data_IF_160542853806
#
_entry.id   IF_160542853806
#
_cell.length_a   1.000
_cell.length_b   1.000
_cell.length_c   1.000
_cell.angle_alpha   90.00
_cell.angle_beta   90.00
_cell.angle_gamma   90.00
#
_symmetry.space_group_name_H-M   'P 1'
#
loop_
_entity.id
_entity.type
_entity.pdbx_description
1 polymer ?
#
# COMPACT_ATOMS: atom_id res chain seq x y z
N UNK A 1 -18.08 13.13 -14.16
CA UNK A 1 -16.32 12.40 -13.57
C UNK A 1 -16.03 12.28 -12.14
N UNK A 2 -16.81 13.01 -11.14
CA UNK A 2 -16.21 12.70 -10.30
C UNK A 2 -16.64 11.39 -9.25
N UNK A 3 -17.59 10.99 -9.98
CA UNK A 3 -18.64 9.62 -9.13
C UNK A 3 -17.67 8.24 -9.56
N UNK A 4 -16.65 8.50 -10.42
CA UNK A 4 -15.67 7.17 -10.56
C UNK A 4 -14.97 7.15 -9.92
N UNK A 5 -14.08 8.35 -9.41
CA UNK A 5 -13.04 8.53 -8.32
C UNK A 5 -13.06 7.68 -7.18
N UNK A 6 -14.59 8.42 -6.21
CA UNK A 6 -14.51 7.70 -5.13
C UNK A 6 -14.86 6.22 -4.87
N UNK A 7 -15.73 5.37 -5.79
CA UNK A 7 -16.17 4.05 -6.19
C UNK A 7 -14.41 3.77 -5.37
N UNK A 8 -13.32 3.84 -6.18
CA UNK A 8 -11.60 3.67 -5.87
C UNK A 8 -11.61 3.91 -4.85
N UNK A 9 -11.61 4.75 -4.09
CA UNK A 9 -11.11 5.34 -2.58
C UNK A 9 -11.85 4.76 -1.54
N UNK A 10 -12.97 4.22 -1.87
CA UNK A 10 -14.20 3.49 -1.29
C UNK A 10 -13.38 2.13 -1.28
N UNK A 11 -13.40 1.04 -1.86
CA UNK A 11 -12.99 0.05 -2.02
C UNK A 11 -11.14 -0.08 -2.13
N UNK A 12 -10.83 1.36 -1.69
CA UNK A 12 -9.22 1.24 -1.18
C UNK A 12 -9.55 0.93 0.29
N UNK A 13 -10.42 1.63 0.66
CA UNK A 13 -10.30 2.23 2.37
C UNK A 13 -10.86 0.76 3.11
N UNK A 14 -11.41 -0.01 1.92
CA UNK A 14 -12.73 -1.46 3.00
C UNK A 14 -12.05 -2.56 2.69
N UNK A 15 -10.72 -2.42 1.66
CA UNK A 15 -9.80 -3.11 1.13
C UNK A 15 -8.57 -3.13 2.38
N UNK A 16 -8.51 -2.34 2.59
CA UNK A 16 -7.62 -1.83 3.85
C UNK A 16 -8.03 -2.44 4.94
N UNK A 17 -9.18 -1.90 5.65
CA UNK A 17 -9.93 -1.96 6.86
C UNK A 17 -10.26 -3.70 6.94
N UNK A 18 -10.46 -4.35 6.01
CA UNK A 18 -10.72 -6.23 5.85
C UNK A 18 -9.67 -6.95 6.33
N UNK A 19 -8.31 -6.47 5.55
CA UNK A 19 -6.90 -7.02 5.53
C UNK A 19 -6.15 -6.67 7.38
N UNK A 20 -6.71 -5.25 7.71
CA UNK A 20 -6.31 -5.05 8.70
C UNK A 20 -6.88 -5.90 9.64
N UNK A 21 -8.13 -6.10 9.68
CA UNK A 21 -9.34 -7.07 10.92
C UNK A 21 -8.30 -8.49 10.41
N UNK A 22 -7.75 -9.03 9.61
CA UNK A 22 -7.74 -10.03 9.62
C UNK A 22 -6.41 -10.69 10.06
N UNK A 23 -5.49 -9.35 9.78
CA UNK A 23 -3.83 -9.50 9.98
C UNK A 23 -3.98 -9.27 11.42
N UNK A 24 -4.82 -9.14 11.84
CA UNK A 24 -5.01 -8.43 13.95
C UNK A 24 -4.79 -10.10 14.39
N UNK A 25 -6.42 -10.26 14.03
CA UNK A 25 -6.89 -11.44 14.05
C UNK A 25 -5.73 -12.60 14.56
N UNK A 26 -5.23 -12.86 13.04
CA UNK A 26 -3.99 -13.87 12.95
C UNK A 26 -3.08 -13.69 13.58
N UNK A 27 -2.64 -12.28 14.09
CA UNK A 27 -1.17 -12.01 15.31
C UNK A 27 -1.73 -12.34 16.51
N UNK A 28 -2.96 -12.33 16.77
CA UNK A 28 -3.55 -12.54 18.03
C UNK A 28 -3.87 -14.38 18.22
N UNK A 29 -3.85 -14.90 17.38
CA UNK A 29 -4.04 -16.39 17.56
C UNK A 29 -2.37 -16.94 17.45
N UNK A 30 -1.39 -16.08 16.73
CA UNK A 30 -0.39 -16.85 16.84
C UNK A 30 0.41 -16.46 17.82
N UNK A 31 -0.17 -15.41 18.81
CA UNK A 31 0.45 -14.71 19.83
C UNK A 31 2.12 -14.62 19.74
N UNK A 32 1.50 -13.41 18.24
CA UNK A 32 2.50 -12.28 17.66
C UNK A 32 2.49 -11.12 18.74
N UNK A 33 3.93 -10.78 18.57
CA UNK A 33 4.22 -9.40 20.11
C UNK A 33 4.48 -8.52 19.10
N UNK A 34 3.27 -7.75 18.01
CA UNK A 34 3.70 -6.52 17.59
C UNK A 34 3.93 -5.66 18.40
N UNK A 35 4.26 -4.48 17.95
CA UNK A 35 4.14 -2.98 19.23
C UNK A 35 2.98 -2.41 18.47
N UNK A 36 2.19 -2.59 18.78
CA UNK A 36 1.08 -2.10 18.56
C UNK A 36 0.47 -0.87 18.16
N UNK A 37 1.49 0.41 18.15
CA UNK A 37 1.56 1.72 17.68
C UNK A 37 2.38 1.03 16.10
N UNK A 38 3.14 0.71 16.11
CA UNK A 38 3.95 0.04 14.61
C UNK A 38 3.07 -0.45 14.11
N UNK A 39 1.94 -1.48 14.39
CA UNK A 39 1.01 -1.96 13.42
C UNK A 39 0.40 -1.18 13.14
N UNK A 40 -0.29 -0.23 13.80
CA UNK A 40 -1.47 0.86 13.57
C UNK A 40 -0.60 1.75 12.30
N UNK A 41 0.88 2.59 12.72
CA UNK A 41 1.30 3.44 11.60
C UNK A 41 1.73 2.76 10.36
N UNK A 42 2.18 1.10 10.90
CA UNK A 42 2.30 0.59 9.22
C UNK A 42 1.56 0.88 8.08
N UNK A 43 -0.33 0.10 8.96
CA UNK A 43 -1.29 0.59 7.81
C UNK A 43 -1.70 1.73 7.63
N UNK A 44 -1.78 2.72 8.44
CA UNK A 44 -1.95 4.07 8.19
C UNK A 44 -0.96 4.99 7.12
N UNK A 45 0.02 4.26 7.12
CA UNK A 45 1.16 5.23 6.57
C UNK A 45 0.96 4.76 4.61
N UNK A 46 0.96 2.92 4.85
CA UNK A 46 0.38 2.27 3.86
C UNK A 46 -0.96 2.90 3.29
N UNK A 47 -1.93 2.88 3.62
CA UNK A 47 -3.14 3.74 3.09
C UNK A 47 -3.08 5.08 2.51
N UNK A 48 -2.24 6.24 3.65
CA UNK A 48 -2.30 7.02 3.33
C UNK A 48 -1.46 6.93 1.41
N UNK A 49 -0.32 6.57 1.65
CA UNK A 49 0.70 6.53 0.66
C UNK A 49 -0.21 5.86 -0.83
N UNK A 50 -0.63 4.65 -0.29
CA UNK A 50 -1.52 3.93 -1.49
C UNK A 50 -2.45 5.03 -2.12
N UNK A 51 -3.31 5.76 -1.10
CA UNK A 51 -4.41 6.93 -1.52
C UNK A 51 -3.43 8.12 -2.56
N UNK A 52 -2.24 8.03 -2.19
CA UNK A 52 -1.70 9.39 -2.68
C UNK A 52 -1.10 8.78 -4.37
N UNK A 53 -0.36 7.50 -4.30
CA UNK A 53 -0.15 6.96 -5.44
C UNK A 53 -1.14 7.26 -6.33
N UNK A 54 -2.12 6.67 -6.17
CA UNK A 54 -3.44 6.16 -7.20
C UNK A 54 -3.96 7.90 -7.68
N UNK A 55 -4.29 8.83 -6.94
CA UNK A 55 -4.32 10.26 -7.42
C UNK A 55 -2.79 10.57 -8.58
N UNK A 56 -2.00 10.30 -8.08
CA UNK A 56 -0.81 10.72 -8.84
C UNK A 56 -1.16 9.90 -10.35
N UNK A 57 -1.07 8.26 -10.35
CA UNK A 57 -1.33 7.22 -11.29
C UNK A 57 -2.67 7.82 -12.38
N UNK A 58 -3.80 8.32 -11.32
CA UNK A 58 -4.95 8.15 -12.33
C UNK A 58 -5.07 10.19 -12.72
N UNK A 59 -4.14 10.70 -12.42
CA UNK A 59 -3.38 11.92 -13.03
C UNK A 59 -2.85 12.10 -13.94
N UNK A 60 -1.70 11.12 -13.88
CA UNK A 60 -0.69 11.06 -15.18
C UNK A 60 -1.72 9.86 -16.52
N UNK A 61 -2.58 9.42 -16.08
CA UNK A 61 -3.35 8.45 -16.67
C UNK A 61 -4.49 9.22 -18.25
N UNK A 62 -4.02 10.46 -17.78
CA UNK A 62 -5.24 11.41 -18.96
C UNK A 62 -3.88 12.10 -19.52
N UNK A 63 -3.04 12.03 -19.22
CA UNK A 63 -1.62 12.98 -19.69
C UNK A 63 -0.45 11.55 -20.88
N UNK A 64 -0.60 11.15 -19.88
CA UNK A 64 1.13 9.73 -20.31
C UNK A 64 0.93 8.57 -20.21
N UNK A 65 -0.45 7.75 -20.78
CA UNK A 65 -0.64 6.78 -19.90
C UNK A 65 0.81 5.56 -20.60
N UNK A 66 1.76 5.95 -21.53
CA UNK A 66 2.95 5.47 -21.66
C UNK A 66 4.03 4.98 -20.23
N UNK A 67 3.64 6.08 -19.91
CA UNK A 67 4.95 5.91 -18.16
C UNK A 67 3.96 5.67 -16.92
N UNK A 68 2.98 5.02 -17.17
CA UNK A 68 2.42 4.89 -15.84
C UNK A 68 2.92 3.97 -15.13
N UNK A 69 3.40 2.75 -15.81
CA UNK A 69 4.29 1.40 -15.14
C UNK A 69 5.59 2.21 -14.48
N UNK A 70 6.43 3.20 -15.30
CA UNK A 70 7.47 3.87 -14.48
C UNK A 70 6.85 4.31 -13.32
N UNK A 71 5.81 5.49 -13.34
CA UNK A 71 5.79 6.12 -12.79
C UNK A 71 4.91 5.26 -11.14
N UNK A 72 4.62 3.95 -11.46
CA UNK A 72 4.06 3.36 -10.65
C UNK A 72 5.10 2.44 -9.68
N UNK A 73 6.31 2.11 -10.73
CA UNK A 73 7.62 1.95 -10.19
C UNK A 73 8.45 2.51 -8.82
N UNK A 74 8.62 4.22 -9.78
CA UNK A 74 9.21 5.15 -8.86
C UNK A 74 8.49 5.50 -7.20
N UNK A 75 7.33 5.88 -7.69
CA UNK A 75 6.59 5.58 -6.64
C UNK A 75 6.32 4.73 -5.20
N UNK A 76 6.40 3.36 -5.55
CA UNK A 76 6.32 2.48 -4.63
C UNK A 76 7.99 2.00 -3.75
N UNK A 77 9.02 2.50 -5.17
CA UNK A 77 10.17 2.11 -4.26
C UNK A 77 10.11 3.23 -3.31
N UNK A 78 9.71 4.52 -3.58
CA UNK A 78 10.14 5.64 -2.70
C UNK A 78 9.36 5.02 -1.26
N UNK A 79 8.03 5.26 -1.64
CA UNK A 79 6.76 4.40 -0.23
C UNK A 79 7.98 3.25 0.45
N UNK A 80 8.47 2.62 -0.36
CA UNK A 80 9.60 1.20 0.38
C UNK A 80 10.70 1.96 1.18
N UNK A 81 11.24 3.22 0.65
CA UNK A 81 12.58 3.77 1.45
C UNK A 81 11.93 4.46 2.43
N UNK A 82 10.64 5.54 2.01
CA UNK A 82 10.49 6.25 3.44
C UNK A 82 9.71 5.18 4.44
N UNK A 83 9.80 4.11 4.31
CA UNK A 83 9.35 2.98 5.32
C UNK A 83 10.72 2.50 6.04
N UNK A 84 11.43 2.62 5.53
CA UNK A 84 12.62 2.06 5.78
C UNK A 84 13.46 3.14 6.78
N UNK A 85 13.42 4.16 6.62
CA UNK A 85 13.47 5.40 7.79
C UNK A 85 12.44 5.11 8.32
N UNK A 86 11.41 5.13 8.81
CA UNK A 86 10.22 5.19 9.56
C UNK A 86 10.34 3.97 10.64
N UNK A 87 10.35 2.70 10.39
CA UNK A 87 9.80 1.38 10.78
C UNK A 87 10.73 0.99 11.12
N UNK A 88 12.05 0.86 9.77
CA UNK A 88 13.23 -0.36 10.29
C UNK A 88 13.87 0.23 11.49
N UNK A 89 14.14 1.32 11.99
CA UNK A 89 15.05 1.92 13.83
C UNK A 89 13.97 1.49 14.92
N UNK A 90 12.69 1.08 14.42
CA UNK A 90 11.90 0.88 15.62
C UNK A 90 11.93 -1.16 15.76
N UNK A 91 11.78 -1.82 14.65
CA UNK A 91 11.95 -2.99 14.30
C UNK A 91 13.10 -3.63 14.84
N UNK A 92 14.30 -2.75 14.76
CA UNK A 92 15.28 -3.02 14.86
C UNK A 92 15.92 -2.33 16.47
N UNK A 93 15.38 -2.09 17.26
CA UNK A 93 15.57 -1.60 18.72
C UNK A 93 16.26 -2.53 19.34
N UNK A 94 15.50 -3.36 19.61
CA UNK A 94 16.17 -4.83 20.50
C UNK A 94 17.26 -5.53 20.01
N UNK A 95 17.34 -5.38 18.49
CA UNK A 95 18.84 -5.89 17.94
C UNK A 95 17.99 -6.87 17.06
N UNK A 96 17.12 -7.73 16.93
CA UNK A 96 16.43 -8.53 15.95
C UNK A 96 15.22 -8.64 15.28
N UNK A 97 15.30 -7.92 14.30
CA UNK A 97 13.98 -8.08 13.85
C UNK A 97 13.52 -9.58 13.78
N UNK A 98 11.91 -9.82 14.35
CA UNK A 98 11.17 -10.63 14.04
C UNK A 98 10.01 -10.99 13.04
N UNK A 99 9.39 -12.10 12.69
CA UNK A 99 8.94 -11.96 11.26
C UNK A 99 7.69 -11.64 11.21
N UNK A 100 7.34 -11.59 12.33
CA UNK A 100 5.70 -10.38 12.71
C UNK A 100 6.20 -8.96 12.56
N UNK A 101 7.23 -8.66 12.73
CA UNK A 101 7.69 -7.00 12.53
C UNK A 101 7.47 -6.75 11.12
N UNK A 102 8.40 -7.93 10.34
CA UNK A 102 8.05 -7.67 8.86
C UNK A 102 6.67 -8.19 8.36
N UNK A 103 5.85 -8.94 8.79
CA UNK A 103 4.22 -9.24 8.22
C UNK A 103 3.61 -7.73 8.48
N UNK A 104 4.13 -6.81 9.83
CA UNK A 104 3.41 -5.88 9.90
C UNK A 104 3.96 -4.75 9.00
N UNK A 105 4.77 -4.90 8.30
CA UNK A 105 4.90 -3.97 7.05
C UNK A 105 4.40 -4.88 5.65
N UNK A 106 5.19 -5.73 5.48
CA UNK A 106 4.89 -6.25 4.00
C UNK A 106 3.52 -6.84 3.46
N UNK A 107 2.48 -7.17 4.54
CA UNK A 107 1.22 -7.25 4.66
C UNK A 107 0.61 -6.03 3.57
N UNK A 108 0.41 -4.78 4.42
CA UNK A 108 -0.55 -3.71 3.69
C UNK A 108 0.43 -3.03 2.74
N UNK A 109 1.90 -3.00 2.92
CA UNK A 109 2.21 -2.71 1.19
C UNK A 109 1.65 -3.16 -0.13
N UNK A 110 2.31 -4.80 0.27
CA UNK A 110 1.81 -5.56 -0.85
C UNK A 110 0.38 -5.56 -1.51
N UNK A 111 -0.42 -5.36 -0.31
CA UNK A 111 -1.96 -4.70 -0.59
C UNK A 111 -1.69 -3.73 -1.32
N UNK A 112 -1.55 -2.58 -1.26
CA UNK A 112 -1.58 -1.18 -1.84
C UNK A 112 -0.75 -1.47 -3.18
N UNK A 113 0.47 -2.07 -3.66
CA UNK A 113 1.47 -2.82 -4.93
C UNK A 113 -0.14 -3.01 -5.67
N UNK A 114 -0.77 -4.03 -5.07
CA UNK A 114 -1.86 -5.44 -5.72
C UNK A 114 -2.73 -3.88 -6.46
N UNK A 115 -3.41 -3.37 -5.40
CA UNK A 115 -4.29 -1.98 -5.47
C UNK A 115 -4.25 -1.48 -6.92
N UNK A 116 -2.80 -0.97 -6.70
CA UNK A 116 -1.97 -0.21 -7.80
C UNK A 116 -1.50 -0.48 -9.08
N UNK A 117 -1.14 -1.67 -9.15
CA UNK A 117 -1.19 -2.60 -10.26
C UNK A 117 -2.40 -3.12 -11.10
N UNK A 118 -3.55 -3.19 -10.36
CA UNK A 118 -4.58 -3.81 -10.78
C UNK A 118 -5.10 -2.32 -11.73
N UNK A 119 -5.35 -1.19 -11.27
CA UNK A 119 -5.16 0.24 -11.67
C UNK A 119 -3.97 0.73 -12.90
N UNK A 120 -2.93 0.19 -12.92
CA UNK A 120 -2.60 0.37 -14.16
C UNK A 120 -2.27 -0.54 -15.02
N UNK A 121 -2.88 -1.82 -14.89
CA UNK A 121 -3.12 -2.67 -15.79
C UNK A 121 -4.59 -2.09 -16.62
N UNK A 122 -5.36 -1.82 -15.63
CA UNK A 122 -6.64 -1.47 -16.61
C UNK A 122 -6.40 -0.26 -17.42
N UNK A 123 -5.65 0.57 -17.18
CA UNK A 123 -5.27 1.61 -17.80
C UNK A 123 -4.52 1.85 -19.29
N UNK A 124 -3.53 0.62 -19.23
CA UNK A 124 -2.81 0.57 -20.26
C UNK A 124 -3.92 -0.50 -21.46
N UNK A 125 -4.36 -1.42 -20.93
CA UNK A 125 -5.51 -2.06 -21.07
C UNK A 125 -6.10 -1.15 -21.97
N UNK A 126 -7.25 -0.59 -21.92
CA UNK A 126 -7.95 0.40 -22.34
C UNK A 126 -6.88 1.54 -23.54
N UNK A 127 -6.01 1.61 -23.32
CA UNK A 127 -4.92 2.47 -24.20
C UNK A 127 -5.11 1.45 -25.60
N UNK A 128 -4.80 0.35 -25.26
CA UNK A 128 -4.27 -0.36 -26.43
C UNK A 128 -5.61 -0.79 -27.46
N UNK A 129 -6.63 -0.57 -26.73
CA UNK A 129 -8.07 -1.27 -27.57
C UNK A 129 -8.81 -0.19 -28.27
N UNK A 130 -8.37 0.96 -28.04
CA UNK A 130 -8.64 2.44 -28.74
C UNK A 130 -7.57 2.89 -29.87
#
# INVERSE_FOLDING_TARGET
>A
MTNFHIFWYLKLLIFYGIVFFFHSIFCECYSFYFILDSFKISYLLNFLFTFLSVLILLFFTNKKVEYLAFIFFLISGLKFLVFFEILYPVFKSDGEIKIDEILTFFIPYSLGLIFEILIVENKLKKKNYN
#
